data_IF_559784142308
#
_entry.id   IF_559784142308
#
_cell.length_a   1.000
_cell.length_b   1.000
_cell.length_c   1.000
_cell.angle_alpha   90.00
_cell.angle_beta   90.00
_cell.angle_gamma   90.00
#
_symmetry.space_group_name_H-M   'P 1'
#
loop_
_entity.id
_entity.type
_entity.pdbx_description
1 polymer ?
#
# COMPACT_ATOMS: atom_id res chain seq x y z
N UNK A 1 17.84 -12.31 -11.05
CA UNK A 1 16.20 -11.65 -11.07
C UNK A 1 16.32 -9.96 -11.33
N UNK A 2 15.49 -9.64 -12.01
CA UNK A 2 15.46 -8.36 -11.72
C UNK A 2 14.90 -7.93 -10.58
N UNK A 3 15.94 -6.83 -9.69
CA UNK A 3 15.61 -6.65 -8.61
C UNK A 3 14.44 -5.29 -8.89
N UNK A 4 14.15 -4.93 -10.19
CA UNK A 4 12.92 -3.74 -10.33
C UNK A 4 11.90 -4.56 -10.97
N UNK A 5 10.51 -4.65 -11.25
CA UNK A 5 9.42 -4.47 -12.12
C UNK A 5 8.81 -3.35 -11.75
N UNK A 6 8.38 -2.50 -13.08
CA UNK A 6 8.01 -1.97 -13.70
C UNK A 6 6.50 -2.17 -14.74
N UNK A 7 5.63 -1.61 -13.57
CA UNK A 7 3.78 -1.76 -13.64
C UNK A 7 3.52 -0.63 -14.06
N UNK A 8 1.74 -0.34 -15.01
CA UNK A 8 1.39 0.23 -14.96
C UNK A 8 0.37 0.93 -13.93
N UNK A 9 -0.03 2.40 -13.82
CA UNK A 9 -0.53 2.84 -13.02
C UNK A 9 -2.05 1.77 -12.53
N UNK A 10 -2.34 1.20 -13.37
CA UNK A 10 -4.18 0.41 -13.52
C UNK A 10 -3.34 -0.62 -12.80
N UNK A 11 -2.60 -0.97 -12.62
CA UNK A 11 -2.08 -2.28 -12.49
C UNK A 11 -2.28 -2.83 -11.06
N UNK A 12 -3.06 -4.03 -11.15
CA UNK A 12 -3.61 -4.48 -9.77
C UNK A 12 -2.38 -5.38 -8.68
N UNK A 13 -2.16 -4.86 -7.62
CA UNK A 13 -1.54 -5.22 -6.66
C UNK A 13 -2.00 -5.87 -5.35
N UNK A 14 -1.44 -7.12 -5.36
CA UNK A 14 -2.15 -7.97 -4.01
C UNK A 14 -1.37 -7.24 -2.77
N UNK A 15 -1.61 -7.28 -1.62
CA UNK A 15 -1.32 -7.03 -0.29
C UNK A 15 -1.77 -8.36 0.55
N UNK A 16 -0.84 -8.19 1.83
CA UNK A 16 -1.00 -9.32 2.97
C UNK A 16 -0.59 -8.48 4.07
N UNK A 17 -1.99 -7.96 4.63
CA UNK A 17 -1.56 -6.93 5.70
C UNK A 17 -1.72 -7.76 7.29
N UNK A 18 -1.19 -8.18 7.40
CA UNK A 18 -0.96 -8.96 8.93
C UNK A 18 -1.79 -10.61 8.70
N UNK A 19 -1.84 -10.43 7.82
CA UNK A 19 -2.77 -11.93 7.35
C UNK A 19 -3.63 -11.93 6.47
N UNK A 20 -4.28 -10.13 6.08
CA UNK A 20 -5.42 -9.91 5.65
C UNK A 20 -5.12 -9.17 4.28
N UNK A 21 -6.01 -10.25 3.29
CA UNK A 21 -5.73 -9.96 1.76
C UNK A 21 -6.57 -8.38 1.47
N UNK A 22 -5.60 -7.65 0.71
CA UNK A 22 -5.99 -6.25 0.12
C UNK A 22 -5.86 -6.21 -1.21
N UNK A 23 -6.34 -5.92 -2.35
CA UNK A 23 -6.32 -5.83 -3.46
C UNK A 23 -6.30 -4.06 -3.59
N UNK A 24 -5.42 -3.61 -4.59
CA UNK A 24 -6.08 -2.40 -5.07
C UNK A 24 -4.61 -1.68 -6.13
N UNK A 25 -4.75 -0.86 -6.87
CA UNK A 25 -3.53 -0.62 -7.25
C UNK A 25 -2.50 -0.10 -7.30
N UNK A 26 -1.45 -0.38 -7.79
CA UNK A 26 0.09 0.64 -7.77
C UNK A 26 -0.14 1.72 -7.42
N UNK A 27 -0.84 3.04 -8.43
CA UNK A 27 -1.02 3.81 -8.20
C UNK A 27 -1.21 4.54 -6.39
N UNK A 28 -2.26 3.64 -6.38
CA UNK A 28 -2.91 3.62 -4.80
C UNK A 28 -1.65 3.85 -3.92
N UNK A 29 -0.98 2.95 -3.87
CA UNK A 29 0.08 2.99 -3.00
C UNK A 29 1.42 4.07 -3.15
N UNK A 30 1.73 4.55 -4.68
CA UNK A 30 2.82 5.65 -5.07
C UNK A 30 2.41 6.56 -4.86
N UNK A 31 0.97 6.77 -4.90
CA UNK A 31 0.70 8.79 -4.63
C UNK A 31 0.45 8.83 -3.13
N UNK A 32 0.64 7.53 -2.02
CA UNK A 32 0.43 7.75 -1.07
C UNK A 32 0.80 8.20 0.10
N UNK A 33 1.84 9.11 -0.48
CA UNK A 33 2.82 9.87 0.10
C UNK A 33 3.28 9.33 1.85
N UNK A 34 3.11 7.96 1.27
CA UNK A 34 3.55 7.30 3.11
C UNK A 34 5.10 7.13 2.58
N UNK A 35 5.77 7.21 3.89
CA UNK A 35 7.35 7.12 3.85
C UNK A 35 7.29 5.74 3.56
N UNK A 36 6.72 4.77 4.44
CA UNK A 36 6.42 3.20 4.08
C UNK A 36 6.74 2.76 2.59
N UNK A 37 5.72 3.14 2.21
CA UNK A 37 5.63 2.68 0.60
C UNK A 37 6.75 3.68 -0.20
N UNK A 38 7.16 4.50 -0.14
CA UNK A 38 8.04 4.98 -1.26
C UNK A 38 9.48 4.49 -0.41
N UNK A 39 9.75 3.06 0.49
CA UNK A 39 10.92 2.23 0.26
C UNK A 39 11.15 1.36 -0.99
N UNK A 40 9.71 1.22 -1.67
CA UNK A 40 10.18 -0.16 -2.29
C UNK A 40 8.79 0.02 -3.83
N UNK A 41 8.31 1.52 -3.79
CA UNK A 41 7.50 1.80 -4.66
C UNK A 41 7.81 3.34 -5.08
N UNK A 42 8.24 3.61 -6.73
CA UNK A 42 8.11 4.83 -6.67
C UNK A 42 7.85 4.88 -8.03
N UNK A 43 7.39 6.35 -8.70
CA UNK A 43 7.04 6.56 -10.00
C UNK A 43 8.05 7.25 -10.78
N UNK A 44 8.63 6.22 -11.64
CA UNK A 44 9.17 6.78 -12.47
C UNK A 44 8.99 8.38 -13.31
N UNK A 45 9.07 9.29 -13.08
CA UNK A 45 9.47 10.77 -13.89
C UNK A 45 9.57 10.34 -15.44
N UNK A 46 10.81 9.79 -16.19
CA UNK A 46 10.86 9.31 -17.36
C UNK A 46 9.65 8.36 -18.10
N UNK A 47 9.21 7.40 -17.76
CA UNK A 47 8.22 6.75 -18.24
C UNK A 47 6.94 6.84 -17.81
N UNK A 48 6.42 7.35 -16.43
CA UNK A 48 5.44 7.35 -15.82
C UNK A 48 5.24 5.73 -14.99
N UNK A 49 5.76 4.72 -15.50
CA UNK A 49 5.45 3.84 -15.05
C UNK A 49 5.78 3.51 -13.07
N UNK A 50 5.21 2.87 -12.30
CA UNK A 50 5.63 2.70 -10.86
C UNK A 50 6.75 1.68 -10.54
N UNK A 51 7.71 2.07 -10.29
CA UNK A 51 8.55 0.48 -10.08
C UNK A 51 8.70 0.35 -8.86
N UNK A 52 8.75 -1.20 -8.80
CA UNK A 52 9.10 -1.90 -7.53
C UNK A 52 9.98 -2.52 -7.14
N UNK A 53 10.55 -2.29 -5.92
CA UNK A 53 12.08 -2.45 -5.62
C UNK A 53 11.53 -3.79 -5.48
N UNK A 54 11.87 -5.49 -5.53
CA UNK A 54 11.78 -6.44 -5.11
C UNK A 54 12.63 -6.50 -3.94
N UNK A 55 13.84 -5.98 -3.58
CA UNK A 55 14.76 -6.63 -2.56
C UNK A 55 14.25 -5.56 -1.32
N UNK A 56 13.50 -4.74 -0.92
CA UNK A 56 12.88 -3.78 0.11
C UNK A 56 11.44 -4.84 0.25
N UNK A 57 10.56 -5.23 -0.52
CA UNK A 57 9.61 -6.12 -0.06
C UNK A 57 9.71 -7.57 0.28
N UNK A 58 8.86 -8.08 1.21
CA UNK A 58 8.38 -9.28 1.48
C UNK A 58 6.88 -10.09 0.57
N UNK A 59 7.48 -10.85 0.11
CA UNK A 59 6.14 -11.47 -0.58
C UNK A 59 6.09 -12.77 -0.04
N UNK A 60 4.24 -13.06 -0.05
CA UNK A 60 3.66 -14.30 0.75
C UNK A 60 3.77 -15.35 -0.53
N UNK A 61 3.57 -16.98 0.01
CA UNK A 61 3.56 -17.66 -0.83
C UNK A 61 2.58 -17.54 -2.34
N UNK A 62 1.79 -16.97 -1.75
CA UNK A 62 1.10 -16.03 -3.36
C UNK A 62 0.98 -15.08 -4.14
N UNK A 63 2.65 -14.72 -3.72
CA UNK A 63 3.14 -13.56 -4.51
C UNK A 63 2.60 -11.87 -3.96
N UNK A 64 2.26 -11.52 -2.81
CA UNK A 64 1.53 -10.64 -2.41
C UNK A 64 2.16 -9.91 -1.48
N UNK A 65 2.36 -8.80 -1.62
CA UNK A 65 3.24 -7.88 -0.47
C UNK A 65 2.96 -7.60 0.40
N UNK A 66 4.09 -8.55 1.53
CA UNK A 66 3.54 -9.18 3.18
C UNK A 66 4.07 -7.42 3.63
N UNK A 67 3.21 -6.96 4.66
CA UNK A 67 3.14 -5.74 5.59
C UNK A 67 2.50 -5.98 6.93
N UNK A 68 3.50 -6.15 7.70
CA UNK A 68 3.51 -6.16 9.19
C UNK A 68 2.61 -5.08 10.29
N UNK A 69 1.22 -5.51 9.57
CA UNK A 69 0.62 -4.01 10.40
C UNK A 69 -0.51 -5.04 10.51
N UNK A 70 -1.59 -4.32 11.52
CA UNK A 70 -3.31 -4.52 11.54
C UNK A 70 -4.14 -4.35 10.30
N UNK A 71 -4.36 -5.72 9.47
CA UNK A 71 -5.46 -5.52 8.64
C UNK A 71 -6.58 -4.76 8.72
N UNK A 72 -7.22 -4.80 10.02
CA UNK A 72 -8.35 -4.03 10.01
C UNK A 72 -8.12 -2.26 9.66
N UNK A 73 -7.14 -2.18 10.79
CA UNK A 73 -6.92 -0.33 10.55
C UNK A 73 -6.41 0.04 9.33
N UNK A 74 -5.71 -1.18 8.49
CA UNK A 74 -5.36 -0.99 7.44
C UNK A 74 -6.13 -0.43 6.27
N UNK A 75 -7.44 -0.89 6.69
CA UNK A 75 -8.61 -0.62 5.27
C UNK A 75 -8.82 1.03 5.67
N UNK A 76 -8.89 1.55 7.42
CA UNK A 76 -8.96 2.82 6.90
C UNK A 76 -7.71 3.61 5.85
N UNK A 77 -6.83 3.14 6.29
CA UNK A 77 -5.37 4.05 5.67
C UNK A 77 -5.55 3.79 4.19
N UNK A 78 -6.08 2.64 4.14
CA UNK A 78 -5.82 2.26 2.22
C UNK A 78 -7.43 3.29 1.63
N UNK A 79 -8.72 3.49 2.32
CA UNK A 79 -9.42 4.18 2.12
C UNK A 79 -8.98 5.82 2.02
N UNK A 80 -8.22 6.42 2.72
CA UNK A 80 -7.29 7.44 2.78
C UNK A 80 -6.58 7.81 1.32
N UNK A 81 -6.26 6.52 1.11
CA UNK A 81 -4.94 6.50 0.14
C UNK A 81 -5.83 6.48 -1.33
N UNK A 82 -7.17 6.73 -1.26
CA UNK A 82 -7.87 6.33 -2.19
C UNK A 82 -8.85 7.80 -2.18
N UNK A 83 -9.42 8.43 -1.57
CA UNK A 83 -10.20 9.43 -1.21
C UNK A 83 -10.09 10.82 -1.09
N UNK A 84 -8.15 10.42 -0.16
CA UNK A 84 -7.89 11.93 0.40
C UNK A 84 -8.53 11.93 1.65
N UNK A 85 -8.63 13.43 1.79
CA UNK A 85 -9.52 14.01 2.62
C UNK A 85 -11.29 13.74 2.81
N UNK A 86 -11.51 13.09 1.59
CA UNK A 86 -13.05 12.85 1.43
C UNK A 86 -13.41 11.42 1.89
N UNK A 87 -12.38 10.64 2.46
CA UNK A 87 -12.11 9.49 3.03
C UNK A 87 -13.12 9.21 4.74
N UNK A 88 -14.19 8.54 4.63
CA UNK A 88 -14.54 8.43 6.21
C UNK A 88 -13.88 8.45 7.14
N UNK A 89 -14.09 8.65 8.22
CA UNK A 89 -13.40 8.59 9.34
C UNK A 89 -14.21 7.49 10.38
N UNK A 90 -13.56 6.51 11.07
CA UNK A 90 -14.05 5.63 11.75
C UNK A 90 -15.23 6.13 12.90
N UNK A 91 -16.39 5.83 12.90
CA UNK A 91 -17.29 6.81 13.67
C UNK A 91 -16.87 5.99 15.64
N UNK A 92 -16.20 4.62 15.82
CA UNK A 92 -15.39 4.53 17.07
C UNK A 92 -14.28 5.35 17.79
N UNK A 93 -14.35 6.02 18.32
CA UNK A 93 -13.43 6.76 19.11
C UNK A 93 -12.32 5.66 19.50
N UNK A 94 -12.35 4.76 19.73
CA UNK A 94 -11.42 3.58 19.71
C UNK A 94 -10.50 3.20 18.90
N UNK A 95 -11.10 3.11 17.99
CA UNK A 95 -10.66 2.85 16.45
C UNK A 95 -9.70 3.95 16.14
N UNK A 96 -10.18 5.24 16.29
CA UNK A 96 -9.62 6.44 15.63
C UNK A 96 -8.35 6.46 16.67
N UNK A 97 -8.41 5.82 17.55
CA UNK A 97 -7.21 6.04 18.60
C UNK A 97 -6.11 5.48 17.98
N UNK A 98 -6.68 4.25 17.57
CA UNK A 98 -5.34 3.03 17.31
C UNK A 98 -4.90 3.83 15.56
N UNK A 99 -5.57 4.43 15.13
CA UNK A 99 -5.22 4.85 13.15
C UNK A 99 -3.86 5.34 13.93
N UNK A 100 -3.53 6.07 15.33
CA UNK A 100 -2.64 7.60 15.26
C UNK A 100 -1.33 6.71 16.12
N UNK A 101 -1.58 5.78 16.78
CA UNK A 101 -0.64 4.72 17.14
C UNK A 101 -0.03 3.37 17.20
N UNK A 102 -0.54 3.26 15.66
CA UNK A 102 -0.02 1.88 14.68
C UNK A 102 0.86 1.82 14.06
#
# INVERSE_FOLDING_TARGET
MEDVSAHHATDIVQLNVGGKRYTTLFETLARSKSSFFNRFLRIDNITGKVLLFHRNVMEDAEGAIFINRDGDLFAHALQFMRDGKRAALPEKAYTLRQLIVS
#
